data_IF_243351047156
#
_entry.id   IF_243351047156
#
_cell.length_a   1.000
_cell.length_b   1.000
_cell.length_c   1.000
_cell.angle_alpha   90.00
_cell.angle_beta   90.00
_cell.angle_gamma   90.00
#
_symmetry.space_group_name_H-M   'P 1'
#
loop_
_entity.id
_entity.type
_entity.pdbx_description
1 polymer ?
#
# COMPACT_ATOMS: atom_id res chain seq x y z
N UNK A 1 25.81 -6.66 -18.21
CA UNK A 1 26.18 -6.25 -18.85
C UNK A 1 25.36 -5.29 -19.93
N UNK A 2 25.86 -4.08 -20.19
CA UNK A 2 24.80 -3.14 -21.11
C UNK A 2 24.67 -3.46 -22.51
N UNK A 3 23.26 -3.58 -22.78
CA UNK A 3 22.77 -3.85 -24.23
C UNK A 3 22.89 -2.75 -25.16
N UNK A 4 24.16 -2.06 -25.48
CA UNK A 4 23.27 -1.09 -26.36
C UNK A 4 22.48 -1.29 -27.79
N UNK A 5 21.28 -0.25 -27.96
CA UNK A 5 20.62 -0.71 -28.94
C UNK A 5 21.45 0.12 -30.60
N UNK A 6 21.20 -0.41 -31.59
CA UNK A 6 21.97 0.04 -32.77
C UNK A 6 22.53 1.40 -33.33
N UNK A 7 22.07 2.41 -32.11
CA UNK A 7 22.35 3.68 -32.36
C UNK A 7 23.37 4.30 -31.19
N UNK A 8 23.60 3.64 -30.69
CA UNK A 8 24.64 3.52 -29.30
C UNK A 8 24.16 4.13 -28.26
N UNK A 9 22.99 4.83 -27.94
CA UNK A 9 22.21 5.27 -26.63
C UNK A 9 21.97 3.94 -25.93
N UNK A 10 22.67 4.53 -24.70
CA UNK A 10 22.58 3.46 -23.22
C UNK A 10 20.99 3.23 -23.26
N UNK A 11 20.61 1.85 -23.60
CA UNK A 11 19.21 1.88 -22.79
C UNK A 11 19.70 1.15 -21.52
N UNK A 12 18.58 2.10 -20.99
CA UNK A 12 18.63 1.41 -19.57
C UNK A 12 17.08 0.21 -19.20
N UNK A 13 17.95 -0.47 -19.05
CA UNK A 13 17.03 -1.78 -18.57
C UNK A 13 16.09 -1.10 -17.11
N UNK A 14 14.83 -1.07 -17.77
CA UNK A 14 14.24 -0.20 -16.26
C UNK A 14 13.96 -1.39 -14.96
N UNK A 15 13.77 -0.55 -14.21
CA UNK A 15 13.02 -0.58 -12.71
C UNK A 15 13.86 -1.79 -11.68
N UNK A 16 12.75 -2.87 -11.49
CA UNK A 16 13.54 -4.03 -11.20
C UNK A 16 14.71 -4.65 -11.61
N UNK A 17 15.22 -4.26 -12.49
CA UNK A 17 16.65 -4.44 -13.45
C UNK A 17 17.31 -3.35 -13.25
N UNK A 18 17.28 -1.79 -12.49
CA UNK A 18 17.76 -0.91 -12.30
C UNK A 18 18.30 -0.13 -11.08
N UNK A 19 17.25 -1.36 -10.15
CA UNK A 19 17.79 -1.06 -8.36
C UNK A 19 17.58 -2.33 -7.68
N UNK A 20 18.94 -2.79 -8.24
CA UNK A 20 19.50 -4.38 -7.89
C UNK A 20 20.35 -4.17 -6.78
N UNK A 21 19.49 -3.53 -5.42
CA UNK A 21 20.51 -3.78 -4.21
C UNK A 21 21.22 -4.49 -3.62
N UNK A 22 20.59 -6.17 -3.96
CA UNK A 22 21.39 -7.45 -3.55
C UNK A 22 20.66 -8.19 -5.30
N UNK A 23 21.82 -8.28 -6.15
CA UNK A 23 21.43 -8.39 -7.39
C UNK A 23 21.42 -10.22 -7.64
N UNK A 24 21.47 -10.60 -6.21
CA UNK A 24 21.05 -12.18 -6.05
C UNK A 24 19.78 -12.60 -5.37
N UNK A 25 19.10 -11.56 -5.16
CA UNK A 25 18.06 -11.63 -4.26
C UNK A 25 17.00 -10.48 -4.51
N UNK A 26 16.14 -10.53 -5.86
CA UNK A 26 15.54 -9.80 -6.12
C UNK A 26 13.94 -9.39 -5.12
N UNK A 27 13.76 -10.23 -4.28
CA UNK A 27 13.40 -9.83 -3.21
C UNK A 27 13.69 -9.27 -2.10
N UNK A 28 15.00 -8.90 -1.65
CA UNK A 28 15.31 -7.89 -1.05
C UNK A 28 15.40 -6.77 -1.53
N UNK A 29 16.04 -6.81 -2.81
CA UNK A 29 16.19 -5.65 -3.50
C UNK A 29 14.70 -4.71 -3.86
N UNK A 30 13.30 -5.75 -3.88
CA UNK A 30 12.24 -4.83 -3.71
C UNK A 30 11.74 -4.32 -2.36
N UNK A 31 12.59 -4.73 -1.57
CA UNK A 31 11.93 -4.75 -0.11
C UNK A 31 13.09 -2.77 0.59
N UNK A 32 14.71 -3.54 -0.25
CA UNK A 32 14.91 -1.93 -0.17
C UNK A 32 15.00 -0.87 -1.20
N UNK A 33 13.61 -1.05 -2.38
CA UNK A 33 13.78 -0.05 -2.99
C UNK A 33 12.21 0.47 -2.53
N UNK A 34 11.49 -0.19 -1.25
CA UNK A 34 10.55 0.28 -0.66
C UNK A 34 10.83 1.37 0.38
N UNK A 35 11.97 0.70 1.00
CA UNK A 35 12.67 1.44 2.40
C UNK A 35 13.48 2.81 1.72
N UNK A 36 13.81 2.76 0.76
CA UNK A 36 14.61 3.80 -0.09
C UNK A 36 13.63 5.11 -0.57
N UNK A 37 12.55 4.45 -1.07
CA UNK A 37 11.06 5.13 -1.10
C UNK A 37 10.48 5.92 0.01
N UNK A 38 10.57 5.14 1.24
CA UNK A 38 10.13 6.41 2.33
C UNK A 38 10.97 7.04 2.86
N UNK A 39 12.44 7.08 2.44
CA UNK A 39 12.93 7.98 3.15
C UNK A 39 12.82 9.46 2.48
N UNK A 40 11.50 9.39 1.09
CA UNK A 40 11.27 11.13 0.89
C UNK A 40 10.34 11.76 1.96
N UNK A 41 9.49 10.41 2.30
CA UNK A 41 8.45 10.54 3.46
C UNK A 41 8.83 11.29 4.98
N UNK A 42 9.95 10.60 5.17
CA UNK A 42 10.69 10.47 6.04
C UNK A 42 10.16 8.76 7.21
N UNK A 43 9.86 8.49 6.71
CA UNK A 43 9.47 6.89 6.97
C UNK A 43 11.25 5.97 7.70
N UNK A 44 12.24 6.13 6.93
CA UNK A 44 13.59 5.97 6.76
C UNK A 44 14.46 6.60 6.66
N UNK A 45 15.89 6.29 7.02
CA UNK A 45 16.75 7.04 6.79
C UNK A 45 18.16 6.22 5.46
N UNK A 46 18.38 6.86 4.97
CA UNK A 46 19.52 6.22 3.72
C UNK A 46 20.60 5.58 4.53
N UNK A 47 21.21 6.15 5.35
CA UNK A 47 22.34 5.72 5.87
C UNK A 47 21.84 4.55 6.83
N UNK A 48 21.23 4.74 7.49
CA UNK A 48 20.64 3.91 8.39
C UNK A 48 20.15 2.58 8.13
N UNK A 49 19.63 2.31 6.76
CA UNK A 49 18.98 0.98 5.94
C UNK A 49 20.06 0.75 5.30
N UNK A 50 21.08 1.54 4.76
CA UNK A 50 22.55 0.73 4.08
C UNK A 50 23.19 0.13 4.96
N UNK A 51 23.89 0.81 6.20
CA UNK A 51 24.64 0.40 7.51
C UNK A 51 23.62 -1.13 7.46
N UNK A 52 22.45 -1.25 7.92
CA UNK A 52 22.11 -2.70 7.86
C UNK A 52 22.40 -3.70 6.62
N UNK A 53 21.93 -3.62 5.68
CA UNK A 53 21.85 -3.91 4.61
C UNK A 53 23.47 -4.42 4.16
N UNK A 54 24.17 -3.32 4.21
CA UNK A 54 25.87 -3.88 4.02
C UNK A 54 26.19 -4.90 5.12
N UNK A 55 25.84 -4.99 6.02
CA UNK A 55 26.05 -6.21 7.07
C UNK A 55 25.39 -7.42 7.00
N UNK A 56 24.52 -7.80 6.28
CA UNK A 56 23.35 -8.97 6.10
C UNK A 56 24.48 -9.76 4.75
N UNK A 57 24.40 -11.13 5.71
CA UNK A 57 24.44 -12.03 4.48
C UNK A 57 23.51 -12.60 3.23
N UNK A 58 23.52 -12.36 2.04
CA UNK A 58 22.34 -12.23 1.59
C UNK A 58 21.21 -13.66 1.38
N UNK A 59 20.12 -13.45 1.12
CA UNK A 59 19.42 -14.23 1.50
C UNK A 59 19.21 -15.40 3.20
N UNK A 60 19.86 -15.01 3.72
CA UNK A 60 19.18 -14.77 5.30
C UNK A 60 18.37 -14.39 5.80
N UNK A 61 17.19 -14.66 6.17
CA UNK A 61 16.18 -13.79 6.18
C UNK A 61 16.48 -13.48 7.64
N UNK A 62 16.96 -14.86 9.06
CA UNK A 62 16.61 -14.06 9.77
C UNK A 62 18.16 -13.28 10.09
N UNK A 63 18.87 -13.28 10.06
CA UNK A 63 19.88 -11.93 9.69
C UNK A 63 19.43 -11.14 9.65
N UNK A 64 17.96 -10.59 8.61
CA UNK A 64 17.36 -9.43 7.94
C UNK A 64 16.23 -9.01 8.46
N UNK A 65 15.82 -9.91 9.89
CA UNK A 65 14.73 -9.92 10.49
C UNK A 65 15.60 -9.11 11.87
N UNK A 66 16.75 -10.03 12.12
CA UNK A 66 17.77 -9.19 13.39
C UNK A 66 18.18 -7.56 13.28
N UNK A 67 18.20 -7.67 12.15
CA UNK A 67 19.14 -6.41 11.58
C UNK A 67 18.19 -4.96 11.65
N UNK A 68 16.84 -5.55 11.09
CA UNK A 68 15.86 -4.18 10.82
C UNK A 68 15.19 -4.26 12.64
N UNK A 69 15.12 -5.27 13.18
CA UNK A 69 14.90 -5.16 14.30
C UNK A 69 15.30 -4.40 14.92
N UNK A 70 16.76 -4.82 15.25
CA UNK A 70 18.01 -4.07 16.55
C UNK A 70 18.12 -2.64 16.08
N UNK A 71 18.19 -2.31 14.43
CA UNK A 71 17.88 -0.80 14.31
C UNK A 71 16.36 -0.20 14.65
N UNK A 72 15.64 -0.80 14.54
CA UNK A 72 13.83 -0.18 15.27
C UNK A 72 13.93 -0.12 16.70
N UNK A 73 14.64 -0.70 17.35
CA UNK A 73 14.67 -0.50 19.09
C UNK A 73 15.75 0.43 19.35
N UNK A 74 16.66 0.94 18.80
CA UNK A 74 17.64 1.39 19.01
C UNK A 74 16.93 3.17 18.03
N UNK A 75 15.92 3.57 17.22
CA UNK A 75 15.65 4.10 16.78
C UNK A 75 14.45 4.82 18.10
N UNK A 76 13.64 3.74 17.94
CA UNK A 76 12.55 3.64 19.18
C UNK A 76 12.94 4.20 20.69
N UNK A 77 13.98 4.09 21.20
CA UNK A 77 15.05 4.04 22.11
C UNK A 77 15.02 5.41 22.56
N UNK A 78 16.04 6.06 20.76
CA UNK A 78 16.07 7.88 21.19
C UNK A 78 14.52 7.99 21.13
N UNK A 79 13.81 8.09 20.49
CA UNK A 79 12.29 8.84 20.16
C UNK A 79 11.79 9.01 21.80
N UNK A 80 12.30 7.79 22.58
CA UNK A 80 11.34 7.72 23.85
C UNK A 80 12.26 8.88 24.71
N UNK A 81 14.00 8.79 24.41
CA UNK A 81 14.99 9.80 25.42
C UNK A 81 14.20 11.40 24.99
N UNK A 82 13.85 11.55 23.22
CA UNK A 82 13.39 12.84 22.91
C UNK A 82 11.71 13.55 23.58
N UNK A 83 10.96 12.55 23.54
CA UNK A 83 9.83 12.01 24.72
C UNK A 83 9.88 12.86 25.61
N UNK A 84 10.70 12.05 26.28
CA UNK A 84 11.18 12.67 27.84
C UNK A 84 11.73 13.70 28.28
N UNK A 85 12.33 14.40 27.37
CA UNK A 85 12.92 15.45 26.78
C UNK A 85 12.06 16.32 26.02
N UNK A 86 10.59 16.61 26.23
CA UNK A 86 9.62 17.35 25.49
C UNK A 86 10.14 17.82 24.11
N UNK A 87 10.74 16.88 23.41
CA UNK A 87 10.99 17.10 22.03
C UNK A 87 10.17 16.55 21.20
N UNK A 88 9.08 16.63 20.86
CA UNK A 88 7.60 16.09 20.30
C UNK A 88 7.84 15.86 19.25
N UNK A 89 8.30 16.73 18.44
CA UNK A 89 8.62 16.66 17.01
C UNK A 89 9.44 15.63 16.55
N UNK A 90 10.88 15.72 17.83
CA UNK A 90 11.83 14.38 17.04
C UNK A 90 11.45 13.06 17.40
N UNK A 91 10.63 13.31 18.55
CA UNK A 91 9.89 11.90 19.15
C UNK A 91 9.21 11.07 18.25
N UNK A 92 8.69 12.53 17.70
CA UNK A 92 7.47 12.01 16.27
C UNK A 92 7.81 11.07 15.18
N UNK A 93 8.70 11.91 14.44
CA UNK A 93 9.49 11.54 13.33
C UNK A 93 10.27 10.14 13.77
N UNK A 94 11.07 9.98 15.09
CA UNK A 94 11.80 8.69 15.54
C UNK A 94 10.62 7.59 15.56
N UNK A 95 9.93 8.01 16.54
CA UNK A 95 8.69 6.72 16.20
C UNK A 95 8.38 6.18 14.85
N UNK A 96 7.91 7.51 13.84
CA UNK A 96 7.54 6.55 12.11
C UNK A 96 8.98 6.03 11.85
N UNK A 97 9.97 6.56 11.61
CA UNK A 97 11.04 5.69 11.65
C UNK A 97 11.29 4.06 12.04
N UNK A 98 10.66 4.09 13.44
CA UNK A 98 11.23 2.89 13.66
C UNK A 98 9.99 1.99 13.50
N UNK A 99 8.35 2.33 13.33
CA UNK A 99 7.33 1.91 12.65
C UNK A 99 7.88 1.18 11.22
N UNK A 100 8.65 1.84 10.52
CA UNK A 100 8.90 1.14 9.20
C UNK A 100 9.97 0.02 9.24
N UNK A 101 10.81 0.13 10.38
CA UNK A 101 12.06 -0.72 11.02
C UNK A 101 11.23 -1.95 11.13
N UNK A 102 10.55 -1.88 12.06
CA UNK A 102 9.57 -3.08 13.02
C UNK A 102 8.98 -3.39 11.47
N UNK A 103 8.29 -2.86 10.62
CA UNK A 103 7.19 -3.35 9.74
C UNK A 103 8.49 -3.86 8.81
N UNK A 104 9.59 -3.83 8.43
CA UNK A 104 10.13 -4.19 7.24
C UNK A 104 10.49 -5.81 7.61
N UNK A 105 11.28 -5.42 9.15
CA UNK A 105 11.90 -6.19 10.09
C UNK A 105 11.16 -7.59 9.70
N UNK A 106 9.86 -7.47 10.14
CA UNK A 106 8.72 -8.77 9.45
C UNK A 106 8.22 -9.23 8.11
N UNK A 107 8.89 -8.40 7.46
CA UNK A 107 8.60 -8.35 6.19
C UNK A 107 9.08 -10.46 5.11
N UNK A 108 10.44 -10.87 5.81
CA UNK A 108 10.73 -11.82 5.00
C UNK A 108 9.61 -13.34 5.92
N UNK A 109 9.72 -12.89 6.96
CA UNK A 109 8.85 -14.09 7.43
C UNK A 109 7.42 -14.27 7.41
N UNK A 110 6.50 -12.83 6.94
CA UNK A 110 5.78 -12.86 6.13
C UNK A 110 5.42 -13.46 5.47
N UNK A 111 6.66 -13.22 4.22
CA UNK A 111 6.78 -13.77 3.25
C UNK A 111 7.06 -15.41 2.83
N UNK A 112 7.68 -15.67 3.66
CA UNK A 112 8.09 -16.99 4.29
C UNK A 112 6.60 -17.91 4.13
N UNK A 113 5.77 -17.47 5.42
CA UNK A 113 3.99 -18.08 4.98
C UNK A 113 4.33 -18.91 6.46
N UNK A 114 4.93 -18.45 7.44
CA UNK A 114 4.70 -18.40 8.79
C UNK A 114 3.23 -18.37 9.46
N UNK A 115 2.45 -18.83 10.10
CA UNK A 115 0.87 -18.67 10.31
C UNK A 115 1.31 -18.18 11.59
N UNK A 116 2.44 -17.27 11.98
CA UNK A 116 2.47 -16.37 13.46
C UNK A 116 2.49 -15.05 12.74
N UNK A 117 2.12 -13.97 13.62
CA UNK A 117 1.77 -12.94 13.36
C UNK A 117 3.51 -12.62 13.20
N UNK A 118 3.88 -12.04 11.88
CA UNK A 118 4.94 -11.41 11.71
C UNK A 118 5.54 -10.77 12.97
N UNK A 119 7.14 -11.12 13.01
CA UNK A 119 7.76 -10.53 13.87
C UNK A 119 8.04 -8.63 13.95
N UNK A 120 7.59 -7.90 15.06
CA UNK A 120 7.58 -6.49 14.85
C UNK A 120 6.64 -5.89 14.38
N UNK A 121 5.62 -6.50 14.09
CA UNK A 121 4.35 -5.74 13.45
C UNK A 121 3.78 -5.24 15.10
N UNK A 122 3.30 -5.93 15.91
CA UNK A 122 3.11 -5.37 17.37
C UNK A 122 3.49 -4.11 17.79
N UNK A 123 4.90 -3.87 17.71
CA UNK A 123 5.74 -2.77 17.99
C UNK A 123 5.59 -1.90 16.75
N UNK A 124 5.68 -2.31 15.39
CA UNK A 124 5.20 -1.42 14.48
C UNK A 124 4.40 -0.40 14.43
N UNK A 125 2.52 -0.67 15.08
CA UNK A 125 1.72 -0.64 15.28
C UNK A 125 1.57 0.45 16.81
N UNK A 126 2.52 -0.01 17.75
CA UNK A 126 2.49 0.91 18.92
C UNK A 126 3.50 2.04 18.74
N UNK A 127 4.55 1.91 17.41
CA UNK A 127 5.08 2.90 17.53
C UNK A 127 4.58 3.98 16.26
N UNK A 128 3.75 3.75 15.76
CA UNK A 128 2.98 4.31 14.59
C UNK A 128 2.35 5.02 15.79
N UNK A 129 1.41 4.57 16.66
CA UNK A 129 0.24 4.83 17.82
C UNK A 129 0.98 6.19 18.71
N UNK A 130 1.97 5.62 19.18
CA UNK A 130 3.11 7.02 19.71
C UNK A 130 3.36 8.10 18.89
N UNK A 131 3.91 8.05 17.43
CA UNK A 131 3.87 8.78 16.48
C UNK A 131 2.66 9.78 16.53
N UNK A 132 1.20 8.96 16.40
CA UNK A 132 0.79 9.91 16.16
C UNK A 132 -0.21 10.73 17.29
N UNK A 133 0.02 10.24 18.07
CA UNK A 133 -0.64 11.01 19.86
C UNK A 133 0.24 12.33 19.60
N UNK A 134 1.25 12.32 18.77
CA UNK A 134 2.34 13.61 18.68
C UNK A 134 2.25 14.64 17.05
N UNK A 135 1.09 14.27 16.41
CA UNK A 135 0.72 14.38 15.58
C UNK A 135 -0.35 16.17 16.17
N UNK A 136 -0.36 17.07 15.02
CA UNK A 136 -1.60 17.66 14.77
C UNK A 136 -1.74 17.91 13.24
N UNK A 137 -3.14 17.16 12.68
CA UNK A 137 -4.11 16.96 13.33
C UNK A 137 -3.27 15.06 13.54
N UNK A 138 -3.83 14.38 14.54
CA UNK A 138 -3.74 12.55 15.17
C UNK A 138 -4.35 11.61 14.02
N UNK A 139 -3.47 10.52 13.89
CA UNK A 139 -4.64 9.73 13.14
C UNK A 139 -4.68 8.75 14.46
N UNK A 140 -6.57 8.81 14.86
CA UNK A 140 -7.08 7.78 15.37
C UNK A 140 -7.39 6.42 15.67
N UNK A 141 -6.79 5.77 16.24
CA UNK A 141 -7.60 4.32 16.56
C UNK A 141 -8.82 4.34 16.17
N UNK A 142 -9.51 3.46 15.17
CA UNK A 142 -11.02 3.68 15.10
C UNK A 142 -10.91 1.64 14.41
N UNK A 143 -12.58 1.46 14.77
CA UNK A 143 -12.86 0.04 14.30
C UNK A 143 -14.19 0.16 13.75
N UNK A 144 -14.31 -0.13 11.90
CA UNK A 144 -15.12 -0.04 11.39
C UNK A 144 -16.13 -1.18 11.32
N UNK A 145 -17.32 -0.93 11.63
CA UNK A 145 -18.14 -2.36 12.15
C UNK A 145 -18.57 -3.24 10.24
N UNK A 146 -18.11 -4.01 10.47
CA UNK A 146 -18.42 -4.70 8.86
C UNK A 146 -18.49 -6.43 9.63
N UNK A 147 -19.62 -6.50 9.20
CA UNK A 147 -20.36 -8.17 9.30
C UNK A 147 -20.10 -8.62 10.05
N UNK A 148 -20.60 -7.71 11.37
CA UNK A 148 -20.67 -8.47 12.98
C UNK A 148 -19.38 -8.56 13.77
N UNK A 149 -18.48 -8.11 12.72
CA UNK A 149 -17.09 -7.61 14.07
C UNK A 149 -17.03 -6.21 13.49
N UNK A 150 -15.38 -5.86 13.20
CA UNK A 150 -14.73 -4.50 12.62
C UNK A 150 -13.33 -5.35 11.95
N UNK A 151 -13.61 -3.59 11.01
CA UNK A 151 -12.04 -3.65 10.74
C UNK A 151 -10.97 -2.55 11.01
N UNK A 152 -10.00 -2.89 11.19
CA UNK A 152 -9.09 -1.99 11.93
C UNK A 152 -8.43 -0.86 11.17
N UNK A 153 -8.16 0.18 11.88
CA UNK A 153 -7.62 1.20 11.38
C UNK A 153 -7.68 2.61 11.91
N UNK A 154 -7.28 3.37 10.79
CA UNK A 154 -7.09 5.14 11.71
C UNK A 154 -7.92 6.01 10.86
N UNK A 155 -8.29 6.92 11.62
CA UNK A 155 -9.22 8.12 10.74
C UNK A 155 -8.30 8.84 11.81
N UNK A 156 -7.87 9.77 10.37
CA UNK A 156 -7.42 11.38 10.70
C UNK A 156 -8.82 12.65 10.08
N UNK A 157 -8.58 13.49 10.63
CA UNK A 157 -9.66 14.77 10.35
C UNK A 157 -9.20 15.83 10.34
N UNK A 158 -8.86 16.67 9.84
CA UNK A 158 -8.01 18.04 10.08
C UNK A 158 -8.80 19.09 9.99
N UNK A 159 -8.23 20.30 10.73
CA UNK A 159 -8.81 21.37 10.54
C UNK A 159 -9.63 21.89 9.49
N UNK A 160 -10.61 22.63 9.54
CA UNK A 160 -10.95 22.18 8.13
C UNK A 160 -10.08 24.09 7.70
N UNK A 161 -9.75 24.58 6.88
CA UNK A 161 -9.42 25.46 6.22
C UNK A 161 -10.62 26.74 5.92
N UNK A 162 -11.85 26.29 5.28
CA UNK A 162 -12.73 27.12 5.28
C UNK A 162 -13.76 26.52 6.39
N UNK A 163 -14.86 27.49 6.92
CA UNK A 163 -15.80 26.86 7.65
C UNK A 163 -16.78 26.11 6.76
N UNK A 164 -17.03 24.64 6.98
CA UNK A 164 -17.30 23.67 6.38
C UNK A 164 -16.73 22.06 6.87
N UNK A 165 -17.53 21.13 6.43
CA UNK A 165 -16.91 19.74 6.47
C UNK A 165 -15.61 19.79 5.39
N UNK A 166 -15.18 18.77 5.72
CA UNK A 166 -14.20 18.40 4.98
C UNK A 166 -14.01 17.18 3.91
N UNK A 167 -13.69 17.29 3.14
CA UNK A 167 -13.73 16.03 2.21
C UNK A 167 -12.72 14.25 2.39
N UNK A 168 -12.92 13.61 2.33
CA UNK A 168 -12.34 12.27 3.13
C UNK A 168 -11.55 11.05 1.80
N UNK A 169 -11.18 10.57 2.01
CA UNK A 169 -10.44 9.98 1.09
C UNK A 169 -10.40 8.25 2.28
N UNK A 170 -11.04 6.90 1.72
CA UNK A 170 -10.60 6.06 2.44
C UNK A 170 -9.16 5.23 1.77
N UNK A 171 -8.68 4.90 2.40
CA UNK A 171 -7.09 4.31 1.54
C UNK A 171 -6.97 2.86 1.99
N UNK A 172 -7.46 1.75 1.05
CA UNK A 172 -6.30 0.75 1.04
C UNK A 172 -5.01 0.15 0.39
N UNK A 173 -4.84 -0.42 1.11
CA UNK A 173 -3.45 -1.04 0.70
C UNK A 173 -3.22 -2.35 -0.03
N UNK A 174 -1.95 -2.58 -0.54
CA UNK A 174 -1.89 -4.13 -1.57
C UNK A 174 -1.74 -5.45 -0.51
N UNK A 175 -1.79 -6.70 -1.35
CA UNK A 175 -1.62 -7.74 -0.29
C UNK A 175 -0.52 -7.77 1.38
N UNK A 176 -0.13 -7.24 0.89
CA UNK A 176 1.01 -7.45 2.15
C UNK A 176 0.84 -6.15 3.28
N UNK A 177 0.02 -5.14 2.56
CA UNK A 177 -0.12 -3.71 3.16
C UNK A 177 -0.71 -3.85 5.11
N UNK A 178 -0.02 -2.63 5.55
CA UNK A 178 -0.84 -2.85 7.13
C UNK A 178 -0.80 -0.70 6.70
N UNK A 179 -2.12 -0.71 7.61
CA UNK A 179 -2.91 1.05 7.44
C UNK A 179 -1.85 2.04 7.85
N UNK A 180 -0.98 1.48 8.93
CA UNK A 180 0.16 2.50 9.56
C UNK A 180 1.22 2.60 8.25
N UNK A 181 1.67 2.08 7.51
CA UNK A 181 2.50 1.99 6.07
C UNK A 181 1.81 3.18 5.28
N UNK A 182 0.39 3.10 4.94
CA UNK A 182 -0.09 3.65 4.06
C UNK A 182 -0.11 4.76 4.41
N UNK A 183 -0.19 5.54 5.73
CA UNK A 183 0.59 6.94 6.19
C UNK A 183 1.43 7.26 5.40
N UNK A 184 2.72 6.50 4.95
CA UNK A 184 3.71 6.85 4.97
C UNK A 184 3.64 6.90 2.98
N UNK A 185 2.83 6.02 2.53
CA UNK A 185 2.13 6.00 0.75
C UNK A 185 2.03 7.39 0.34
N UNK A 186 0.34 7.60 0.97
CA UNK A 186 -0.02 8.82 0.50
C UNK A 186 -0.79 9.31 1.40
N UNK A 187 -1.05 8.81 2.97
CA UNK A 187 -2.03 9.58 4.03
C UNK A 187 -1.83 10.70 4.17
N UNK A 188 -0.11 11.11 5.03
CA UNK A 188 0.17 12.17 5.21
C UNK A 188 -0.01 13.64 3.92
N UNK A 189 0.11 12.96 2.60
CA UNK A 189 0.34 14.10 1.18
C UNK A 189 -1.65 14.21 1.61
N UNK A 190 -2.32 13.42 1.92
CA UNK A 190 -3.47 14.14 1.68
C UNK A 190 -4.48 14.62 2.62
N UNK A 191 -3.38 14.35 4.02
CA UNK A 191 -3.99 15.31 5.19
C UNK A 191 -3.48 16.97 5.22
N UNK A 192 -2.35 16.89 4.67
CA UNK A 192 -1.97 18.93 4.53
C UNK A 192 -2.37 19.34 3.36
N UNK A 193 -3.37 18.41 2.32
CA UNK A 193 -3.97 18.74 1.21
C UNK A 193 -5.72 19.41 1.98
N UNK A 194 -5.83 18.71 2.99
CA UNK A 194 -6.80 18.93 4.07
C UNK A 194 -8.24 17.96 3.73
N UNK A 195 -8.08 16.81 3.44
CA UNK A 195 -8.83 15.55 3.39
C UNK A 195 -8.73 15.10 4.96
N UNK A 196 -9.70 14.46 4.94
CA UNK A 196 -9.92 13.59 6.03
C UNK A 196 -9.45 12.32 5.52
N UNK A 197 -8.87 11.50 6.25
CA UNK A 197 -8.24 10.44 5.83
C UNK A 197 -8.62 9.24 6.22
N UNK A 198 -8.51 7.81 6.29
CA UNK A 198 -9.23 6.74 6.58
C UNK A 198 -7.92 6.04 6.42
N UNK A 199 -7.48 5.18 6.71
CA UNK A 199 -5.96 4.32 6.60
C UNK A 199 -6.94 2.84 7.51
N UNK A 200 -7.11 1.65 6.38
CA UNK A 200 -7.84 0.35 6.46
C UNK A 200 -7.57 -0.59 6.37
N UNK A 201 -7.27 -1.63 7.15
CA UNK A 201 -6.77 -2.81 7.41
C UNK A 201 -8.12 -3.19 6.73
N UNK A 202 -8.10 -3.91 5.20
CA UNK A 202 -9.43 -4.41 4.50
C UNK A 202 -9.22 -5.93 4.49
N UNK A 203 -10.34 -6.65 4.67
CA UNK A 203 -10.68 -8.08 4.38
C UNK A 203 -9.22 -8.77 3.70
N UNK A 204 -8.33 -9.57 4.70
CA UNK A 204 -7.53 -10.21 4.50
C UNK A 204 -5.97 -9.29 4.42
N UNK A 205 -6.06 -8.23 5.19
CA UNK A 205 -4.90 -7.32 5.16
C UNK A 205 -4.51 -6.77 6.68
N UNK A 206 -3.09 -7.04 6.80
CA UNK A 206 -2.88 -6.08 8.13
C UNK A 206 -3.84 -7.07 9.70
N UNK A 207 -3.97 -6.07 10.33
CA UNK A 207 -4.24 -6.91 11.90
C UNK A 207 -5.63 -7.30 11.52
N UNK A 208 -6.54 -7.06 10.70
CA UNK A 208 -8.03 -7.48 9.68
C UNK A 208 -7.93 -9.51 9.53
N UNK A 209 -6.65 -9.83 9.12
CA UNK A 209 -5.97 -11.26 8.65
C UNK A 209 -5.82 -11.44 9.83
N UNK A 210 -5.01 -10.90 10.81
CA UNK A 210 -4.54 -11.74 12.48
C UNK A 210 -5.79 -12.39 13.41
N UNK A 211 -6.89 -11.56 12.80
CA UNK A 211 -8.27 -11.46 13.45
C UNK A 211 -9.66 -12.63 12.65
N UNK A 212 -8.96 -13.11 11.60
CA UNK A 212 -9.36 -13.85 10.81
C UNK A 212 -10.87 -13.81 9.52
N UNK A 213 -10.70 -12.40 9.67
CA UNK A 213 -11.20 -11.82 8.42
C UNK A 213 -10.25 -11.87 7.45
N UNK A 214 -10.23 -13.06 6.36
CA UNK A 214 -9.51 -13.00 5.28
C UNK A 214 -10.18 -12.25 4.11
N UNK A 215 -9.26 -11.92 2.90
CA UNK A 215 -9.59 -11.74 1.78
C UNK A 215 -11.05 -12.24 1.16
N UNK A 216 -11.10 -11.60 -0.20
CA UNK A 216 -12.84 -11.94 -0.48
C UNK A 216 -12.88 -11.37 -2.16
N UNK A 217 -13.41 -11.89 -2.92
CA UNK A 217 -13.32 -10.79 -3.94
C UNK A 217 -14.59 -9.96 -4.56
N UNK A 218 -15.62 -9.88 -3.55
CA UNK A 218 -16.72 -8.85 -3.10
C UNK A 218 -16.20 -7.83 -2.25
N UNK A 219 -14.93 -6.98 -2.39
CA UNK A 219 -14.03 -6.02 -1.47
C UNK A 219 -14.81 -4.62 -1.62
N UNK A 220 -15.97 -4.41 -2.40
CA UNK A 220 -17.04 -3.40 -2.19
C UNK A 220 -17.77 -3.33 -0.83
N UNK A 221 -18.23 -4.77 -0.48
CA UNK A 221 -18.73 -4.90 0.64
C UNK A 221 -17.85 -3.63 2.04
N UNK A 222 -16.68 -4.18 1.95
CA UNK A 222 -15.77 -3.73 2.58
C UNK A 222 -15.60 -2.21 2.52
N UNK A 223 -15.41 -1.62 1.07
CA UNK A 223 -15.68 -0.13 0.87
C UNK A 223 -17.06 0.86 1.33
N UNK A 224 -18.14 -0.20 1.09
CA UNK A 224 -19.37 0.20 1.59
C UNK A 224 -19.52 0.63 3.47
N UNK A 225 -18.95 -0.33 3.72
CA UNK A 225 -18.64 -0.35 5.24
C UNK A 225 -18.07 0.73 6.02
N UNK A 226 -16.42 1.31 4.96
CA UNK A 226 -16.08 2.53 4.82
C UNK A 226 -16.57 3.41 4.99
N UNK A 227 -17.05 3.90 3.61
CA UNK A 227 -17.92 4.76 3.51
C UNK A 227 -19.13 4.93 4.42
N UNK A 228 -20.25 3.96 4.78
CA UNK A 228 -21.01 4.25 5.73
C UNK A 228 -20.36 4.61 7.23
N UNK A 229 -19.16 4.18 7.47
CA UNK A 229 -18.41 4.60 8.75
C UNK A 229 -18.17 5.96 8.78
N UNK A 230 -17.56 6.54 7.63
CA UNK A 230 -17.49 8.15 7.14
C UNK A 230 -18.48 8.74 7.62
N UNK A 231 -19.71 8.45 6.84
CA UNK A 231 -20.98 9.05 6.73
C UNK A 231 -21.56 9.57 8.20
N UNK A 232 -21.07 8.84 9.27
CA UNK A 232 -21.40 9.20 10.74
C UNK A 232 -20.41 9.77 11.37
N UNK A 233 -19.43 10.22 10.61
CA UNK A 233 -18.11 11.08 11.52
C UNK A 233 -18.61 12.75 11.43
N UNK A 234 -18.41 13.49 12.64
CA UNK A 234 -18.58 14.68 12.82
C UNK A 234 -17.57 15.43 11.54
N UNK A 235 -17.85 16.41 10.89
CA UNK A 235 -17.05 16.92 10.03
C UNK A 235 -16.48 16.74 8.53
N UNK A 236 -17.01 15.59 8.29
CA UNK A 236 -16.42 14.94 6.93
C UNK A 236 -17.91 15.35 5.75
N UNK A 237 -17.77 15.91 4.81
CA UNK A 237 -18.83 15.69 3.82
C UNK A 237 -18.97 14.40 2.78
N UNK A 238 -20.06 14.34 3.46
CA UNK A 238 -20.87 12.35 2.70
C UNK A 238 -20.82 12.26 1.36
N UNK A 239 -20.70 14.01 0.56
CA UNK A 239 -21.07 13.81 -0.65
C UNK A 239 -19.15 14.10 -1.26
N UNK A 240 -18.01 14.13 -0.46
CA UNK A 240 -17.16 14.04 -0.99
C UNK A 240 -16.13 13.15 -0.53
N UNK A 241 -16.50 11.58 -0.90
CA UNK A 241 -15.81 11.21 -0.35
C UNK A 241 -14.95 10.13 -1.06
N UNK A 242 -13.89 10.07 -1.22
CA UNK A 242 -12.67 9.20 -2.85
C UNK A 242 -12.49 8.47 -2.22
N UNK A 243 -11.91 7.32 -2.68
CA UNK A 243 -11.48 6.07 -2.34
C UNK A 243 -9.88 5.61 -3.49
N UNK A 244 -8.54 5.39 -2.58
CA UNK A 244 -7.57 4.93 -3.26
C UNK A 244 -7.47 3.54 -3.13
N UNK A 245 -6.74 2.50 -3.60
CA UNK A 245 -6.65 1.26 -3.51
C UNK A 245 -4.71 1.14 -4.24
N UNK A 246 -4.04 0.70 -3.70
CA UNK A 246 -2.58 0.11 -4.00
C UNK A 246 -2.39 -1.06 -4.34
N UNK A 247 -1.82 -1.41 -5.65
CA UNK A 247 -1.52 -3.00 -5.99
C UNK A 247 -3.04 -4.22 -5.97
N UNK A 248 -3.08 -4.72 -5.12
CA UNK A 248 -4.07 -5.39 -5.00
C UNK A 248 -5.42 -4.88 -4.43
N UNK A 249 -5.17 -3.81 -3.64
CA UNK A 249 -5.78 -2.75 -3.25
C UNK A 249 -6.84 -1.64 -4.92
N UNK A 250 -5.73 -1.62 -5.72
CA UNK A 250 -6.30 -1.23 -7.00
C UNK A 250 -7.13 -2.66 -7.50
N UNK A 251 -7.40 -3.85 -7.23
CA UNK A 251 -8.20 -4.66 -7.73
C UNK A 251 -9.24 -4.27 -6.97
N UNK A 252 -9.59 -3.98 -5.49
CA UNK A 252 -10.35 -3.15 -4.59
C UNK A 252 -11.16 -2.27 -5.04
N UNK A 253 -10.47 -1.01 -5.08
CA UNK A 253 -10.94 0.18 -5.83
C UNK A 253 -11.51 0.12 -6.99
N UNK A 254 -11.18 -0.58 -7.71
CA UNK A 254 -11.66 -1.14 -9.13
C UNK A 254 -13.17 -1.76 -8.93
N UNK A 255 -13.33 -2.72 -7.81
CA UNK A 255 -14.50 -3.23 -7.86
C UNK A 255 -15.49 -2.02 -7.04
N UNK A 256 -14.83 -1.27 -5.46
CA UNK A 256 -15.76 -0.01 -5.51
C UNK A 256 -15.71 0.74 -6.29
N UNK A 257 -15.30 1.59 -7.45
CA UNK A 257 -15.90 1.82 -8.10
C UNK A 257 -17.05 1.91 -9.42
N UNK A 258 -17.16 0.39 -9.27
CA UNK A 258 -18.39 -0.25 -9.48
C UNK A 258 -19.79 -0.74 -8.78
N UNK A 259 -19.62 -0.48 -7.66
CA UNK A 259 -20.50 -0.70 -6.61
C UNK A 259 -20.82 0.04 -5.57
N UNK A 260 -19.83 0.87 -5.35
CA UNK A 260 -20.03 1.73 -4.45
C UNK A 260 -20.15 3.37 -5.25
N UNK A 261 -21.45 3.87 -5.52
CA UNK A 261 -22.11 4.71 -5.92
C UNK A 261 -21.51 5.88 -5.55
N UNK A 262 -21.43 6.23 -3.59
CA UNK A 262 -20.98 7.33 -2.78
C UNK A 262 -20.18 7.94 -3.12
N UNK A 263 -19.49 7.15 -4.26
CA UNK A 263 -17.63 7.55 -4.05
C UNK A 263 -17.79 8.68 -5.28
N UNK A 264 -16.88 9.93 -4.87
CA UNK A 264 -17.22 10.90 -5.36
C UNK A 264 -15.93 10.81 -6.64
N UNK A 265 -14.76 10.39 -6.29
CA UNK A 265 -13.60 9.62 -7.27
C UNK A 265 -13.23 8.53 -6.65
N UNK A 266 -12.45 8.20 -7.33
CA UNK A 266 -11.40 6.84 -7.37
C UNK A 266 -9.99 6.34 -8.14
N UNK A 267 -9.49 6.15 -7.48
CA UNK A 267 -7.90 6.07 -7.71
C UNK A 267 -7.17 4.66 -7.74
N UNK A 268 -6.62 3.90 -8.87
CA UNK A 268 -6.37 2.52 -8.82
C UNK A 268 -5.48 2.01 -9.20
N UNK A 269 -4.63 2.53 -8.34
CA UNK A 269 -2.75 2.52 -7.95
C UNK A 269 -2.10 1.14 -8.29
N UNK A 270 -1.62 1.03 -9.47
CA UNK A 270 -1.26 -0.23 -9.79
C UNK A 270 -2.13 -1.25 -10.19
N UNK A 271 -3.36 -0.94 -11.14
CA UNK A 271 -4.79 -2.21 -11.24
C UNK A 271 -4.18 -3.41 -11.78
N UNK A 272 -4.92 -3.79 -10.94
CA UNK A 272 -5.01 -5.92 -10.82
C UNK A 272 -6.46 -6.05 -11.78
N UNK A 273 -6.26 -7.23 -12.49
CA UNK A 273 -8.10 -7.97 -12.96
C UNK A 273 -8.16 -8.86 -12.48
N UNK A 274 -7.54 -9.05 -11.34
CA UNK A 274 -7.77 -10.62 -10.90
C UNK A 274 -6.84 -11.18 -10.15
N UNK A 275 -6.93 -12.11 -9.25
CA UNK A 275 -5.77 -13.65 -9.38
C UNK A 275 -5.79 -14.32 -10.37
N UNK A 276 -4.75 -14.62 -11.05
CA UNK A 276 -4.50 -15.49 -12.31
C UNK A 276 -2.84 -16.66 -11.67
N UNK A 277 -3.37 -17.65 -11.11
CA UNK A 277 -2.47 -18.28 -10.52
C UNK A 277 -1.77 -18.38 -12.08
N UNK A 278 -0.08 -18.35 -12.28
CA UNK A 278 0.53 -19.06 -13.39
C UNK A 278 0.18 -20.20 -13.47
N UNK A 279 0.22 -20.24 -15.11
CA UNK A 279 -0.12 -21.77 -15.85
C UNK A 279 1.44 -21.95 -15.34
N UNK A 280 1.82 -23.36 -14.99
CA UNK A 280 3.20 -24.08 -15.53
C UNK A 280 4.17 -23.95 -14.37
N UNK A 281 3.89 -22.91 -13.34
CA UNK A 281 4.85 -22.91 -12.51
C UNK A 281 4.97 -23.36 -11.78
N UNK A 282 5.87 -24.17 -11.13
CA UNK A 282 6.03 -24.96 -9.52
C UNK A 282 6.23 -23.97 -8.62
N UNK A 283 4.90 -24.42 -7.65
CA UNK A 283 4.30 -23.87 -6.24
C UNK A 283 5.65 -23.74 -5.61
N UNK A 284 6.38 -24.78 -5.31
CA UNK A 284 7.27 -25.42 -4.30
C UNK A 284 8.35 -24.51 -4.18
N UNK A 285 8.82 -23.70 -4.28
CA UNK A 285 10.27 -22.57 -4.36
C UNK A 285 10.58 -21.70 -4.77
N UNK A 286 11.33 -20.61 -4.56
CA UNK A 286 11.39 -19.64 -4.66
C UNK A 286 10.20 -18.46 -5.01
N UNK A 287 10.72 -17.24 -5.42
CA UNK A 287 10.07 -16.00 -5.59
C UNK A 287 8.31 -16.61 -6.02
N UNK A 288 8.46 -17.79 -6.62
CA UNK A 288 7.06 -18.13 -7.20
C UNK A 288 5.92 -19.12 -5.95
N UNK A 289 6.49 -20.11 -5.40
CA UNK A 289 6.22 -20.42 -4.02
C UNK A 289 6.00 -18.75 -2.87
N UNK A 290 6.73 -17.99 -2.63
CA UNK A 290 6.59 -16.90 -1.44
C UNK A 290 5.36 -16.35 -1.74
N UNK A 291 4.87 -15.78 -2.86
CA UNK A 291 3.64 -15.14 -3.30
C UNK A 291 2.51 -16.23 -3.33
N UNK A 292 2.47 -17.23 -3.82
CA UNK A 292 1.39 -18.14 -3.93
C UNK A 292 0.75 -18.57 -1.82
N UNK A 293 2.41 -18.65 -0.95
CA UNK A 293 1.84 -18.74 0.38
C UNK A 293 0.96 -17.45 0.69
N UNK A 294 1.85 -16.38 0.32
CA UNK A 294 1.38 -14.71 0.80
C UNK A 294 -0.32 -14.25 -0.01
N UNK A 295 -0.86 -15.22 -0.94
CA UNK A 295 -2.15 -15.06 -1.44
C UNK A 295 -2.87 -16.28 -0.82
N UNK A 296 -2.15 -17.59 -0.07
CA UNK A 296 -3.38 -18.37 0.55
C UNK A 296 -3.48 -17.82 2.22
N UNK A 297 -2.44 -17.49 2.69
CA UNK A 297 -3.01 -16.52 3.98
C UNK A 297 -3.45 -15.32 3.37
N UNK A 298 -3.42 -14.05 2.72
CA UNK A 298 -4.80 -13.60 2.56
C UNK A 298 -5.95 -14.49 1.90
N UNK A 299 -6.21 -15.35 1.37
CA UNK A 299 -7.33 -15.74 1.23
C UNK A 299 -7.96 -16.70 2.21
N UNK A 300 -7.16 -17.54 3.29
CA UNK A 300 -7.61 -18.13 4.20
C UNK A 300 -7.59 -19.28 4.16
N UNK A 301 -6.74 -19.50 2.91
CA UNK A 301 -6.89 -21.07 2.47
C UNK A 301 -5.23 -22.23 2.46
N UNK A 302 -5.44 -23.23 2.38
CA UNK A 302 -3.99 -23.67 2.15
C UNK A 302 -4.36 -25.12 0.86
N UNK A 303 -3.36 -25.21 0.45
CA UNK A 303 -3.04 -25.62 -1.22
C UNK A 303 -3.70 -25.21 -2.52
N UNK A 304 -3.24 -25.60 -3.62
CA UNK A 304 -3.61 -25.23 -4.81
C UNK A 304 -4.82 -25.42 -5.59
N UNK A 305 -5.63 -26.26 -4.76
CA UNK A 305 -7.20 -26.62 -5.78
C UNK A 305 -7.64 -25.45 -4.74
N UNK A 306 -7.78 -25.10 -3.11
CA UNK A 306 -8.99 -24.28 -2.62
C UNK A 306 -8.36 -22.86 -3.64
N UNK A 307 -6.75 -22.51 -3.46
CA UNK A 307 -6.43 -21.52 -4.00
C UNK A 307 -6.94 -21.01 -5.81
N UNK A 308 -7.02 -21.94 -6.37
CA UNK A 308 -7.60 -21.88 -7.78
C UNK A 308 -8.89 -21.79 -7.41
N UNK A 309 -10.05 -22.20 -6.43
CA UNK A 309 -11.00 -22.09 -6.63
C UNK A 309 -11.54 -20.65 -6.33
N UNK A 310 -10.80 -20.37 -4.76
CA UNK A 310 -11.19 -18.98 -4.49
C UNK A 310 -10.27 -17.88 -5.24
N UNK A 311 -9.41 -18.15 -6.08
CA UNK A 311 -8.72 -16.68 -7.10
C UNK A 311 -9.44 -16.68 -7.87
N UNK A 312 -10.12 -17.81 -8.73
CA UNK A 312 -11.05 -17.81 -10.22
C UNK A 312 -12.13 -16.56 -9.66
N UNK A 313 -12.50 -16.24 -8.81
CA UNK A 313 -13.48 -15.05 -8.08
C UNK A 313 -13.23 -14.11 -7.94
N UNK A 314 -11.62 -13.81 -8.47
CA UNK A 314 -11.29 -12.50 -8.33
C UNK A 314 -11.05 -11.98 -9.70
N UNK A 315 -12.38 -11.67 -10.44
CA UNK A 315 -12.11 -11.08 -11.79
C UNK A 315 -12.46 -10.13 -11.49
N UNK A 316 -12.31 -9.12 -12.61
CA UNK A 316 -13.00 -7.51 -13.32
C UNK A 316 -12.75 -7.73 -14.50
N UNK A 317 -14.18 -7.41 -15.52
CA UNK A 317 -14.16 -7.28 -16.32
C UNK A 317 -15.59 -6.85 -16.92
N UNK A 318 -15.64 -6.35 -18.82
CA UNK A 318 -16.61 -4.90 -18.50
C UNK A 318 -17.43 -5.49 -18.46
N UNK A 319 -18.30 -6.54 -17.92
CA UNK A 319 -19.53 -6.45 -17.12
C UNK A 319 -19.60 -5.77 -15.42
N UNK A 320 -18.50 -5.92 -14.79
CA UNK A 320 -18.01 -5.30 -13.90
C UNK A 320 -17.73 -4.11 -13.87
N UNK A 321 -17.05 -3.59 -14.73
CA UNK A 321 -16.45 -2.32 -14.96
C UNK A 321 -17.52 -1.26 -15.58
N UNK A 322 -18.44 -1.71 -16.28
CA UNK A 322 -19.92 -0.72 -16.64
C UNK A 322 -20.45 -0.50 -15.45
N UNK A 323 -20.35 -0.89 -14.22
CA UNK A 323 -21.10 -0.05 -13.43
C UNK A 323 -20.20 0.84 -12.33
N UNK A 324 -19.12 1.65 -13.07
CA UNK A 324 -18.44 2.76 -12.36
C UNK A 324 -19.37 4.00 -13.17
N UNK A 325 -19.75 4.92 -12.23
CA UNK A 325 -20.04 6.08 -12.22
C UNK A 325 -19.76 7.18 -11.92
N UNK A 326 -18.51 7.00 -11.52
CA UNK A 326 -17.99 8.39 -11.06
C UNK A 326 -16.59 8.27 -11.51
N UNK A 327 -15.96 9.74 -11.13
CA UNK A 327 -14.15 9.85 -12.39
C UNK A 327 -13.18 8.47 -11.40
N UNK A 328 -12.55 8.32 -12.67
CA UNK A 328 -11.53 6.59 -12.38
C UNK A 328 -10.20 7.32 -12.93
N UNK A 329 -9.10 7.27 -11.49
CA UNK A 329 -7.58 7.73 -12.11
C UNK A 329 -7.28 6.16 -12.12
N UNK A 330 -6.39 6.07 -12.87
CA UNK A 330 -5.52 4.58 -13.07
C UNK A 330 -3.91 5.22 -13.03
N UNK A 331 -3.11 4.43 -12.11
CA UNK A 331 -1.78 4.40 -12.16
C UNK A 331 -0.82 3.59 -12.21
N UNK A 332 -0.14 3.62 -13.54
CA UNK A 332 0.59 2.21 -13.58
C UNK A 332 2.23 2.57 -13.75
N UNK A 333 3.27 1.61 -12.88
CA UNK A 333 4.58 1.78 -13.87
C UNK A 333 4.79 1.01 -15.01
N UNK A 334 5.36 1.32 -16.64
CA UNK A 334 5.59 0.62 -17.66
C UNK A 334 6.96 0.02 -17.62
N UNK A 335 7.08 -0.46 -16.38
CA UNK A 335 8.31 -1.47 -16.00
C UNK A 335 7.67 -2.40 -14.75
N UNK A 336 6.56 -2.75 -14.48
CA UNK A 336 6.07 -3.16 -13.35
C UNK A 336 6.17 -4.42 -13.48
N UNK A 337 6.85 -4.95 -12.89
CA UNK A 337 7.03 -6.53 -13.24
C UNK A 337 6.10 -7.68 -12.50
N UNK A 338 5.29 -6.94 -11.89
CA UNK A 338 4.39 -7.87 -11.12
C UNK A 338 3.26 -7.48 -11.82
N UNK A 339 2.71 -6.62 -12.49
CA UNK A 339 1.38 -6.77 -13.31
C UNK A 339 1.08 -6.03 -14.48
N UNK A 340 1.69 -6.54 -15.28
CA UNK A 340 2.01 -5.88 -16.63
C UNK A 340 1.18 -4.49 -17.06
N UNK A 341 1.56 -3.81 -17.41
CA UNK A 341 0.73 -2.56 -18.72
C UNK A 341 -0.44 -3.00 -18.97
N UNK A 342 -0.29 -3.89 -19.55
CA UNK A 342 -1.57 -4.85 -20.91
C UNK A 342 -2.78 -4.99 -19.67
N UNK A 343 -2.88 -5.25 -18.23
CA UNK A 343 -3.66 -5.28 -17.43
C UNK A 343 -4.24 -3.96 -17.16
N UNK A 344 -3.65 -3.18 -16.59
CA UNK A 344 -3.88 -1.58 -16.54
C UNK A 344 -4.84 -1.14 -17.73
N UNK A 345 -4.07 -1.44 -19.01
CA UNK A 345 -4.97 -1.35 -20.37
C UNK A 345 -6.58 -1.48 -20.19
N UNK A 346 -6.68 -2.93 -19.96
CA UNK A 346 -7.33 -3.63 -20.18
C UNK A 346 -8.95 -3.29 -19.07
N UNK A 347 -7.92 -3.02 -17.70
CA UNK A 347 -9.22 -2.62 -16.87
C UNK A 347 -9.67 -1.05 -17.25
N UNK A 348 -8.41 0.09 -17.78
CA UNK A 348 -9.18 1.25 -18.07
C UNK A 348 -9.85 0.83 -19.45
N UNK A 349 -10.25 0.27 -20.75
CA UNK A 349 -10.52 -0.20 -21.80
C UNK A 349 -12.09 -0.29 -21.07
N UNK A 350 -12.19 -1.41 -20.37
CA UNK A 350 -13.57 -1.73 -20.01
C UNK A 350 -14.65 -0.75 -18.70
N UNK A 351 -13.87 0.65 -18.53
CA UNK A 351 -14.68 1.11 -17.71
C UNK A 351 -15.57 2.12 -18.69
N UNK A 352 -16.76 1.66 -19.26
CA UNK A 352 -17.65 2.97 -19.68
C UNK A 352 -17.73 4.35 -19.16
N UNK A 353 -17.52 4.50 -18.26
CA UNK A 353 -17.42 6.25 -17.79
C UNK A 353 -16.70 6.58 -18.51
N UNK A 354 -17.29 7.95 -18.73
CA UNK A 354 -16.54 8.93 -19.73
C UNK A 354 -15.56 9.63 -18.82
N UNK A 355 -15.19 10.31 -17.62
CA UNK A 355 -14.62 10.77 -16.67
C UNK A 355 -13.22 9.38 -16.45
N UNK A 356 -12.45 9.46 -17.07
CA UNK A 356 -11.82 8.14 -16.77
C UNK A 356 -10.41 8.47 -17.45
N UNK A 357 -9.31 8.23 -16.62
CA UNK A 357 -7.33 8.77 -16.64
C UNK A 357 -6.18 7.36 -16.86
N UNK A 358 -5.72 7.34 -17.54
CA UNK A 358 -4.53 6.10 -17.01
C UNK A 358 -3.48 7.31 -17.17
N UNK A 359 -2.77 6.96 -16.39
CA UNK A 359 -0.82 7.17 -16.25
C UNK A 359 -0.06 6.78 -16.55
N UNK A 360 0.52 5.81 -17.32
CA UNK A 360 1.51 4.87 -17.17
C UNK A 360 3.00 5.86 -17.29
N UNK A 361 3.56 5.60 -16.41
CA UNK A 361 5.36 5.88 -16.18
C UNK A 361 6.02 4.79 -17.15
N UNK A 362 6.48 5.59 -18.17
CA UNK A 362 7.55 5.03 -19.03
C UNK A 362 8.63 4.23 -18.51
N UNK A 363 8.70 3.00 -19.73
CA UNK A 363 9.73 2.30 -18.97
C UNK A 363 11.05 3.35 -18.92
N UNK A 364 12.41 3.07 -18.00
CA UNK A 364 13.07 3.84 -17.62
C UNK A 364 13.22 5.31 -16.90
N UNK A 365 11.90 5.84 -16.85
CA UNK A 365 11.45 7.04 -15.75
C UNK A 365 11.22 6.80 -14.72
N UNK A 366 11.28 7.92 -13.61
CA UNK A 366 10.90 8.11 -12.33
C UNK A 366 8.92 7.70 -12.28
N UNK A 367 9.13 6.01 -11.48
CA UNK A 367 7.45 6.25 -11.58
C UNK A 367 7.27 4.87 -11.82
N UNK A 368 8.39 4.48 -12.61
CA UNK A 368 7.96 3.24 -13.64
C UNK A 368 7.85 2.10 -13.14
N UNK A 369 8.14 1.67 -12.04
CA UNK A 369 8.57 0.76 -11.21
C UNK A 369 6.76 0.50 -10.19
N UNK A 370 6.40 -1.01 -10.29
CA UNK A 370 5.05 -1.38 -8.81
C UNK A 370 4.51 -0.01 -8.59
N UNK A 371 3.40 0.60 -8.39
CA UNK A 371 3.12 1.51 -7.70
C UNK A 371 3.92 2.70 -6.89
N UNK A 372 5.05 2.57 -8.12
CA UNK A 372 5.88 4.08 -8.10
C UNK A 372 6.78 3.97 -7.41
N UNK A 373 7.48 2.92 -6.65
CA UNK A 373 8.51 2.40 -5.73
C UNK A 373 8.98 2.86 -5.65
N UNK A 374 9.46 3.60 -6.24
CA UNK A 374 11.24 3.78 -7.51
C UNK A 374 11.19 5.50 -7.01
N UNK A 375 9.59 6.14 -7.08
CA UNK A 375 9.53 7.51 -7.43
C UNK A 375 8.35 7.72 -6.26
N UNK A 376 8.41 7.62 -5.42
CA UNK A 376 6.77 8.06 -4.53
C UNK A 376 6.04 9.02 -4.36
N UNK A 377 7.47 10.27 -4.45
CA UNK A 377 6.55 11.60 -4.63
C UNK A 377 5.89 12.23 -5.73
N UNK A 378 6.16 11.13 -7.11
CA UNK A 378 6.07 11.28 -8.96
C UNK A 378 4.10 11.00 -8.32
N UNK A 379 4.06 9.67 -7.70
CA UNK A 379 2.61 9.26 -7.34
C UNK A 379 2.09 10.20 -6.16
N UNK A 380 2.50 10.50 -5.66
CA UNK A 380 1.73 11.56 -4.59
C UNK A 380 1.36 12.75 -5.53
N UNK A 381 2.34 13.50 -5.65
CA UNK A 381 1.61 14.01 -6.94
C UNK A 381 0.57 14.32 -7.66
N UNK A 382 0.53 13.00 -8.02
CA UNK A 382 -0.04 13.18 -9.48
C UNK A 382 -1.77 12.66 -8.77
N UNK A 383 -1.56 11.91 -8.02
CA UNK A 383 -3.08 10.90 -7.63
C UNK A 383 -3.79 12.73 -6.83
N UNK A 384 -2.83 13.13 -5.61
CA UNK A 384 -3.63 14.20 -5.42
C UNK A 384 -4.07 15.85 -5.72
N UNK A 385 -2.88 15.99 -6.85
CA UNK A 385 -3.51 17.08 -7.92
C UNK A 385 -4.84 16.63 -8.29
N UNK A 386 -4.66 15.20 -8.68
CA UNK A 386 -6.11 15.03 -9.66
C UNK A 386 -7.33 14.82 -8.47
N UNK A 387 -7.34 14.30 -7.20
CA UNK A 387 -8.10 14.09 -6.39
C UNK A 387 -8.91 15.78 -5.99
N UNK A 388 -7.85 16.81 -6.16
CA UNK A 388 -7.91 18.07 -5.80
C UNK A 388 -8.92 18.68 -6.76
N UNK A 389 -8.68 18.59 -8.04
CA UNK A 389 -9.54 18.74 -9.20
C UNK A 389 -10.93 17.72 -9.02
N UNK A 390 -11.21 16.69 -8.74
CA UNK A 390 -12.12 16.06 -8.80
C UNK A 390 -12.99 15.92 -7.63
N UNK A 391 -12.42 16.56 -6.48
CA UNK A 391 -12.98 16.11 -5.33
C UNK A 391 -13.51 17.52 -4.42
N UNK A 392 -12.30 18.52 -4.55
CA UNK A 392 -12.43 20.06 -3.93
C UNK A 392 -12.97 21.01 -5.27
N UNK A 393 -13.32 20.95 -6.23
CA UNK A 393 -13.89 21.88 -7.70
C UNK A 393 -15.20 21.79 -7.15
#
# INVERSE_FOLDING_TARGET
MSTSDKDGVPTYEPAFGAFEYFPENLEWSTQMLRLFSYCYVRGADFTEVHAVARSLPVGDNAAWEKGFSELARQIEASARTSAAGGHDVTARDLFLRATIYYRISGQMADIAGDNEVPPGLVESVRCFQEASALMSPAFIPVEVPYEGDTLPGYLCIPESKSAGEVPAVVDFGGIDAFAEEQYFKIGSALVERGYAVLLLNGPGQGAAKERGIYGRYDFEVAAAAAVDFLEVQPGIDNERIALIGSSLGGYFAARAAAFEHRLKATVIWGAMDGFRPPEGISLESGRAGSRIRQIERFLGVSGREALVEKGRQFQLGPTVMAGVSSPVLILHGGSDALVPVSVAQRVFDDIAYPDKTILVYPAGTPGCAHCQLDALGVAQRDICDWLDDKVLA
#
